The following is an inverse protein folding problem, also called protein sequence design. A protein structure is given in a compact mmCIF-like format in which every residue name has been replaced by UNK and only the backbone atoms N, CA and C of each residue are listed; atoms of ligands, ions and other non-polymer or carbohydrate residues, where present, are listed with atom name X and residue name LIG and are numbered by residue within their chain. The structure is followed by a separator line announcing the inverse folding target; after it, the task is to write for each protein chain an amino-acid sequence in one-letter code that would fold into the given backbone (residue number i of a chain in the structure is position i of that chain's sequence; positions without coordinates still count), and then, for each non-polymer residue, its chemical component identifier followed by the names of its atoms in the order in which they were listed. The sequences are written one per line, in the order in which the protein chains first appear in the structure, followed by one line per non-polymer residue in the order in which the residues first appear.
data_IF_410420886160
#
_entry.id   IF_410420886160
#
_cell.length_a   1.000
_cell.length_b   1.000
_cell.length_c   1.000
_cell.angle_alpha   90.00
_cell.angle_beta   90.00
_cell.angle_gamma   90.00
#
_symmetry.space_group_name_H-M   'P 1'
#
loop_
_entity.id
_entity.type
_entity.pdbx_description
1 polymer ?
#
# COMPACT_ATOMS: atom_id res chain seq x y z
N UNK A 1 -8.96 -20.73 -4.83
CA UNK A 1 -8.44 -20.11 -4.03
C UNK A 1 -7.98 -19.05 -3.65
N UNK A 2 -9.35 -18.63 -2.47
CA UNK A 2 -9.71 -17.17 -2.18
C UNK A 2 -9.27 -17.40 -0.96
N UNK A 3 -8.00 -16.10 -1.19
CA UNK A 3 -6.56 -15.58 0.39
C UNK A 3 -7.66 -15.21 1.06
N UNK A 4 -9.03 -15.16 1.20
CA UNK A 4 -9.43 -15.08 2.43
C UNK A 4 -9.44 -15.71 3.64
N UNK A 5 -9.83 -17.02 3.39
CA UNK A 5 -9.58 -18.28 4.58
C UNK A 5 -8.65 -18.47 5.22
N UNK A 6 -7.06 -18.37 4.57
CA UNK A 6 -5.86 -18.73 4.88
C UNK A 6 -5.27 -17.35 5.18
N UNK A 7 -5.41 -16.09 5.40
CA UNK A 7 -5.28 -15.07 5.97
C UNK A 7 -4.35 -15.13 7.26
N UNK A 8 -4.81 -15.65 8.22
CA UNK A 8 -4.20 -15.76 9.35
C UNK A 8 -3.27 -16.32 9.54
N UNK A 9 -3.03 -17.94 8.95
CA UNK A 9 -1.96 -18.09 9.29
C UNK A 9 -0.47 -17.71 8.14
N UNK A 10 -0.76 -16.94 6.86
CA UNK A 10 -0.16 -16.10 6.14
C UNK A 10 0.54 -14.70 6.56
N UNK A 11 0.06 -14.30 7.31
CA UNK A 11 0.05 -12.92 7.83
C UNK A 11 1.58 -12.66 7.70
N UNK A 12 2.18 -13.52 8.77
CA UNK A 12 3.69 -12.83 9.03
C UNK A 12 4.53 -12.72 8.30
N UNK A 13 4.54 -14.37 7.37
CA UNK A 13 5.15 -14.33 6.27
C UNK A 13 4.80 -13.03 5.06
N UNK A 14 3.51 -12.45 5.32
CA UNK A 14 3.05 -11.28 4.16
C UNK A 14 3.74 -10.17 4.91
N UNK A 15 3.96 -10.08 5.73
CA UNK A 15 4.52 -9.07 6.22
C UNK A 15 5.68 -8.72 6.23
N UNK A 16 6.56 -10.03 6.70
CA UNK A 16 8.11 -9.67 6.70
C UNK A 16 8.27 -10.00 4.94
N UNK A 17 7.85 -10.30 3.97
CA UNK A 17 7.91 -9.92 2.49
C UNK A 17 7.99 -8.54 2.41
N UNK A 18 6.50 -8.01 2.65
CA UNK A 18 6.54 -6.57 2.46
C UNK A 18 7.47 -5.52 2.64
N UNK A 19 7.69 -5.58 3.74
CA UNK A 19 8.67 -5.17 4.41
C UNK A 19 10.06 -5.51 3.95
N UNK A 20 10.86 -6.58 3.82
CA UNK A 20 12.39 -6.73 3.50
C UNK A 20 12.21 -5.94 1.52
N UNK A 21 11.36 -6.64 1.29
CA UNK A 21 11.15 -5.93 -0.71
C UNK A 21 10.88 -4.04 -0.79
N UNK A 22 10.03 -3.78 0.22
CA UNK A 22 10.20 -1.96 0.76
C UNK A 22 11.41 -1.17 0.70
N UNK A 23 12.42 -2.41 2.20
CA UNK A 23 13.68 -2.05 1.95
C UNK A 23 14.60 -1.97 1.22
N UNK A 24 14.05 -3.01 0.18
CA UNK A 24 15.21 -3.08 -0.91
C UNK A 24 15.16 -2.50 -2.28
N UNK A 25 13.97 -1.40 -1.93
CA UNK A 25 13.47 -0.60 -3.00
C UNK A 25 13.80 0.41 -3.05
N UNK A 26 14.48 0.98 -1.76
CA UNK A 26 15.07 2.35 -1.76
C UNK A 26 13.75 3.31 -1.45
N UNK A 27 12.74 3.14 -0.67
CA UNK A 27 11.11 4.09 -0.80
C UNK A 27 11.63 5.44 -0.70
N UNK A 28 11.96 6.30 -1.44
CA UNK A 28 12.16 8.03 -0.57
C UNK A 28 10.93 8.41 -0.33
N UNK A 29 10.08 8.14 -0.10
CA UNK A 29 8.96 8.83 0.54
C UNK A 29 7.37 7.87 0.24
N UNK A 30 6.75 7.76 1.78
CA UNK A 30 5.54 7.38 1.66
C UNK A 30 4.68 7.99 2.22
N UNK A 31 3.49 8.16 1.72
CA UNK A 31 2.20 9.25 1.71
C UNK A 31 1.26 7.82 2.36
N UNK A 32 0.16 8.42 3.39
CA UNK A 32 -1.39 8.10 3.53
C UNK A 32 -1.64 8.70 2.50
N UNK A 33 -2.63 8.21 1.75
CA UNK A 33 -3.61 8.96 1.36
C UNK A 33 -5.27 8.62 0.93
N UNK A 34 -6.31 8.86 0.69
CA UNK A 34 -7.28 8.10 0.65
C UNK A 34 -7.54 7.99 -0.78
N UNK A 35 -7.83 6.60 -1.60
CA UNK A 35 -8.15 6.01 -2.96
C UNK A 35 -9.54 5.00 -2.77
N UNK A 36 -10.21 5.63 -3.40
CA UNK A 36 -11.78 5.52 -3.48
C UNK A 36 -12.80 5.53 -2.10
N UNK A 37 -12.34 6.26 -1.39
CA UNK A 37 -13.13 6.31 0.29
C UNK A 37 -12.19 5.52 1.26
N UNK A 38 -10.50 5.07 0.42
CA UNK A 38 -10.30 4.20 1.47
C UNK A 38 -8.68 4.41 2.00
N UNK A 39 -8.61 4.03 2.96
CA UNK A 39 -7.03 4.49 3.39
C UNK A 39 -5.87 3.94 2.52
N UNK A 40 -4.87 4.62 1.84
CA UNK A 40 -3.99 3.62 1.40
C UNK A 40 -3.04 4.03 1.47
N UNK A 41 -1.29 3.32 1.33
CA UNK A 41 0.02 4.04 0.95
C UNK A 41 0.50 3.91 -0.01
N UNK A 42 0.69 4.97 -0.11
CA UNK A 42 1.57 5.34 -1.98
C UNK A 42 2.97 5.66 -1.63
N UNK A 43 3.64 4.86 -1.98
CA UNK A 43 4.90 4.79 -2.39
C UNK A 43 5.34 5.32 -3.22
N UNK A 44 6.31 6.14 -3.01
CA UNK A 44 7.43 7.35 -4.17
C UNK A 44 8.82 6.39 -4.68
N UNK A 45 9.37 7.01 -5.61
CA UNK A 45 10.41 6.18 -6.14
C UNK A 45 10.89 7.71 -7.02
N UNK A 46 12.20 8.22 -7.21
CA UNK A 46 12.47 8.83 -7.94
C UNK A 46 11.09 10.21 -8.22
N UNK A 47 10.79 10.45 -7.40
CA UNK A 47 9.71 11.40 -7.33
C UNK A 47 8.50 10.78 -7.83
N UNK A 48 8.30 9.76 -8.45
CA UNK A 48 7.24 8.71 -9.02
C UNK A 48 6.63 8.07 -8.07
N UNK A 49 4.96 7.79 -8.43
CA UNK A 49 4.36 6.53 -7.58
C UNK A 49 5.29 5.40 -8.39
N UNK A 50 5.69 4.62 -7.20
CA UNK A 50 5.94 3.27 -7.44
C UNK A 50 4.97 2.01 -7.12
N UNK A 51 4.33 2.37 -6.00
CA UNK A 51 3.52 1.57 -5.62
C UNK A 51 2.08 1.97 -4.58
N UNK A 52 0.70 1.42 -5.51
CA UNK A 52 -0.11 2.10 -4.13
C UNK A 52 -0.59 0.67 -3.44
N UNK A 53 -0.77 0.74 -2.17
CA UNK A 53 -0.77 -0.52 -1.23
C UNK A 53 -2.34 0.19 -0.45
N UNK A 54 -3.26 -1.11 -0.30
CA UNK A 54 -4.00 -0.79 0.47
C UNK A 54 -4.57 -2.45 1.41
N UNK A 55 -4.99 -1.30 2.85
CA UNK A 55 -5.32 -2.51 3.75
C UNK A 55 -6.78 -2.53 4.15
N UNK A 56 -7.70 -3.74 4.05
CA UNK A 56 -8.98 -3.99 4.18
C UNK A 56 -8.01 -4.20 6.07
N UNK A 57 -8.91 -4.29 7.27
CA UNK A 57 -9.37 -4.36 8.57
C UNK A 57 -10.66 -4.56 8.48
N UNK A 58 -10.84 -6.21 8.92
CA UNK A 58 -11.96 -6.59 9.82
C UNK A 58 -11.95 -6.99 11.25
N UNK A 59 -12.78 -6.81 12.27
CA UNK A 59 -12.50 -7.27 13.30
C UNK A 59 -11.45 -7.15 14.17
N UNK A 60 -10.64 -5.86 13.98
CA UNK A 60 -9.38 -5.21 14.85
C UNK A 60 -8.44 -5.87 14.22
N UNK A 61 -8.59 -6.61 13.04
CA UNK A 61 -7.33 -7.03 12.46
C UNK A 61 -7.12 -7.18 10.42
N UNK A 62 -6.22 -7.28 10.20
CA UNK A 62 -6.01 -7.05 8.67
C UNK A 62 -6.84 -7.86 8.32
N UNK A 63 -7.35 -7.82 7.28
CA UNK A 63 -8.02 -9.07 6.37
C UNK A 63 -7.81 -8.76 4.86
N UNK A 64 -7.29 -8.15 4.21
CA UNK A 64 -6.63 -7.85 2.79
C UNK A 64 -4.95 -7.38 2.92
N UNK A 65 -4.27 -7.25 2.41
CA UNK A 65 -3.30 -6.47 1.60
C UNK A 65 -3.51 -6.51 0.29
N UNK A 66 -3.26 -5.29 -0.52
CA UNK A 66 -2.93 -5.14 -1.57
C UNK A 66 -2.22 -4.39 -2.55
N UNK A 67 -1.26 -4.40 -3.42
CA UNK A 67 -0.26 -3.97 -3.86
C UNK A 67 -0.14 -3.43 -5.30
N UNK A 68 -0.18 -2.74 -5.66
CA UNK A 68 -0.81 -1.98 -7.12
C UNK A 68 0.65 -1.32 -7.45
N UNK A 69 1.68 -2.62 -8.77
CA UNK A 69 2.73 -1.97 -9.23
C UNK A 69 2.65 -1.29 -10.67
N UNK A 70 1.38 -2.33 -11.17
CA UNK A 70 1.16 -1.68 -12.19
C UNK A 70 1.42 -0.36 -13.37
N UNK A 71 2.11 -0.24 -13.84
CA UNK A 71 2.74 1.41 -13.79
C UNK A 71 1.68 2.40 -15.07
N UNK A 72 0.49 1.32 -15.86
CA UNK A 72 -0.36 1.95 -16.44
C UNK A 72 -1.32 2.49 -15.49
N UNK A 73 -1.68 1.46 -14.63
CA UNK A 73 -2.76 2.04 -13.72
C UNK A 73 -2.11 3.22 -12.74
N UNK A 74 -0.85 3.05 -12.26
CA UNK A 74 -0.21 4.20 -11.52
C UNK A 74 -0.08 5.28 -11.89
N UNK A 75 0.01 5.62 -13.52
CA UNK A 75 -0.24 7.16 -14.15
C UNK A 75 -1.85 7.58 -14.12
N UNK A 76 -2.62 6.80 -13.80
CA UNK A 76 -3.86 7.31 -13.86
C UNK A 76 -4.05 7.87 -12.11
N UNK A 77 -3.60 7.72 -11.69
CA UNK A 77 -3.38 7.87 -10.09
C UNK A 77 -3.25 9.55 -9.87
N UNK A 78 -4.59 10.13 -9.67
CA UNK A 78 -4.75 11.46 -9.06
C UNK A 78 -4.89 11.61 -7.97
N UNK A 79 -3.59 12.35 -7.08
CA UNK A 79 -3.77 12.87 -6.28
C UNK A 79 -4.59 14.18 -6.13
N UNK A 80 -5.50 13.78 -5.10
CA UNK A 80 -6.39 15.28 -4.41
C UNK A 80 -4.78 15.73 -3.80
N UNK A 81 -4.16 17.16 -3.66
CA UNK A 81 -3.33 17.81 -2.86
C UNK A 81 -3.98 17.88 -1.71
N UNK A 82 -3.34 16.60 -0.82
CA UNK A 82 -3.38 17.17 0.73
C UNK A 82 -2.11 18.62 0.89
N UNK A 83 -3.04 19.27 1.73
CA UNK A 83 -2.05 20.32 2.06
C UNK A 83 -1.15 19.40 3.11
N UNK A 84 -0.23 20.12 2.77
CA UNK A 84 0.77 19.10 3.97
C UNK A 84 0.77 19.40 5.16
N UNK A 85 0.17 19.00 6.11
CA UNK A 85 -0.09 19.30 7.43
C UNK A 85 0.95 19.33 8.12
N UNK A 86 1.55 20.79 8.86
CA UNK A 86 3.23 20.69 9.49
C UNK A 86 2.98 19.79 10.67
N UNK A 87 2.86 18.79 10.63
CA UNK A 87 3.36 18.09 11.88
C UNK A 87 4.12 16.84 11.99
#
# INVERSE_FOLDING_TARGET
MRLTEEWPEHRPAVFGVVLRVGRQWSLNRVDIVEVGGEPALVAYRDGRVHSVDTISVADGRISAFRRQLNPRKLRAVTFARSESSPW
#
